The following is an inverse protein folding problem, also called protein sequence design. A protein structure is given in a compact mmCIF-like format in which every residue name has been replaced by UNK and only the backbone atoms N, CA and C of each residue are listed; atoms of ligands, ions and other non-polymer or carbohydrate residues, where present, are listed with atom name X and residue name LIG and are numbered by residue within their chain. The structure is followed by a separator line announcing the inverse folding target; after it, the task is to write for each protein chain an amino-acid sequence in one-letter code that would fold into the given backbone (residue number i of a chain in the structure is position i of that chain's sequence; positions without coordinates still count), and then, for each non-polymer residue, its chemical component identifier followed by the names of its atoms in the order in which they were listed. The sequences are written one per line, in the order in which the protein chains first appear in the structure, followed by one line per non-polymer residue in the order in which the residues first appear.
data_IF_254085586564
#
_entry.id   IF_254085586564
#
_cell.length_a   1.000
_cell.length_b   1.000
_cell.length_c   1.000
_cell.angle_alpha   90.00
_cell.angle_beta   90.00
_cell.angle_gamma   90.00
#
_symmetry.space_group_name_H-M   'P 1'
#
loop_
_entity.id
_entity.type
_entity.pdbx_description
1 polymer ?
#
# COMPACT_ATOMS: atom_id res chain seq x y z
N UNK A 1 13.93 8.03 -4.34
CA UNK A 1 13.38 8.66 -5.79
C UNK A 1 14.73 7.99 -6.57
N UNK A 2 15.65 8.23 -6.64
CA UNK A 2 16.76 8.30 -6.96
C UNK A 2 16.56 7.12 -8.43
N UNK A 3 16.12 6.12 -8.39
CA UNK A 3 15.99 4.91 -9.21
C UNK A 3 14.34 4.95 -9.74
N UNK A 4 13.53 5.85 -9.28
CA UNK A 4 12.04 5.21 -9.13
C UNK A 4 11.70 3.89 -9.01
N UNK A 5 11.58 3.39 -10.00
CA UNK A 5 11.06 1.87 -10.12
C UNK A 5 12.02 0.81 -10.75
N UNK A 6 12.94 1.42 -11.46
CA UNK A 6 14.02 0.74 -11.63
C UNK A 6 15.07 0.45 -10.77
N UNK A 7 15.00 -0.61 -9.81
CA UNK A 7 15.61 -1.32 -8.65
C UNK A 7 15.86 -3.12 -8.64
N UNK A 8 16.40 -3.02 -7.67
CA UNK A 8 16.54 -4.53 -7.26
C UNK A 8 17.20 -5.04 -5.78
N UNK A 9 17.08 -5.75 -5.41
CA UNK A 9 17.79 -6.03 -4.24
C UNK A 9 19.49 -5.66 -3.83
N UNK A 10 20.21 -5.69 -5.21
CA UNK A 10 21.34 -5.24 -5.06
C UNK A 10 21.88 -3.56 -4.96
N UNK A 11 21.08 -2.89 -5.72
CA UNK A 11 21.05 -1.76 -5.89
C UNK A 11 20.43 -0.79 -4.40
N UNK A 12 18.89 -1.23 -3.80
CA UNK A 12 18.79 -1.08 -3.29
C UNK A 12 19.95 -1.82 -1.53
N UNK A 13 20.81 -2.86 -1.58
CA UNK A 13 21.72 -2.91 -0.38
C UNK A 13 22.90 -1.71 -0.72
N UNK A 14 23.05 -0.87 -1.69
CA UNK A 14 23.61 -0.35 -1.59
C UNK A 14 23.30 1.11 -1.39
N UNK A 15 22.42 1.58 -1.64
CA UNK A 15 21.68 2.20 -1.18
C UNK A 15 21.48 2.31 0.42
N UNK A 16 21.37 1.50 1.19
CA UNK A 16 20.65 0.99 2.61
C UNK A 16 22.67 1.62 3.01
N UNK A 17 23.96 0.58 3.06
CA UNK A 17 24.65 0.65 3.06
C UNK A 17 25.19 2.22 2.72
N UNK A 18 25.10 2.86 2.07
CA UNK A 18 25.11 4.93 1.42
C UNK A 18 24.70 5.52 2.64
N UNK A 19 23.23 5.22 2.78
CA UNK A 19 22.54 5.90 3.71
C UNK A 19 23.37 5.60 5.75
N UNK A 20 23.38 4.50 5.80
CA UNK A 20 23.62 4.29 6.86
C UNK A 20 25.04 4.99 7.37
N UNK A 21 26.42 4.88 6.10
CA UNK A 21 27.63 5.35 6.38
C UNK A 21 27.34 7.24 6.16
N UNK A 22 26.72 7.67 5.32
CA UNK A 22 25.84 9.31 5.54
C UNK A 22 25.38 9.44 7.53
N UNK A 23 25.03 8.33 7.77
CA UNK A 23 24.47 8.56 9.68
C UNK A 23 22.93 9.08 9.57
N UNK A 24 21.99 8.30 7.97
CA UNK A 24 20.86 8.08 8.47
C UNK A 24 20.18 7.37 8.96
N UNK A 25 19.36 7.54 9.86
CA UNK A 25 18.62 6.34 11.03
C UNK A 25 17.59 5.23 10.96
N UNK A 26 17.41 5.83 9.18
CA UNK A 26 15.62 5.38 8.81
C UNK A 26 16.25 4.99 7.20
N UNK A 27 16.25 3.79 6.53
CA UNK A 27 15.94 3.71 5.04
C UNK A 27 14.34 3.34 4.51
N UNK A 28 13.57 4.07 3.86
CA UNK A 28 12.60 3.87 3.51
C UNK A 28 12.37 3.57 2.21
N UNK A 29 11.93 2.17 1.97
CA UNK A 29 11.37 1.53 0.40
C UNK A 29 10.33 2.16 0.20
N UNK A 30 10.43 3.35 -0.70
CA UNK A 30 8.90 3.87 -1.58
C UNK A 30 8.40 2.74 -2.59
N UNK A 31 7.43 3.67 -3.24
CA UNK A 31 7.03 2.75 -4.57
C UNK A 31 7.36 1.62 -5.23
N UNK A 32 7.29 0.71 -5.83
CA UNK A 32 7.69 0.04 -6.91
C UNK A 32 7.75 -1.11 -6.35
N UNK A 33 8.17 -1.90 -5.19
CA UNK A 33 8.26 -3.50 -4.51
C UNK A 33 7.80 -4.38 -4.73
N UNK A 34 6.41 -4.40 -5.12
CA UNK A 34 4.85 -5.42 -5.19
C UNK A 34 4.87 -5.32 -6.39
N UNK A 35 3.47 -6.21 -6.60
CA UNK A 35 2.78 -6.84 -7.78
C UNK A 35 4.10 -7.66 -8.88
N UNK A 36 3.20 -8.77 -9.05
CA UNK A 36 3.77 -10.35 -9.49
C UNK A 36 3.08 -10.53 -10.84
N UNK A 37 1.99 -10.28 -11.33
CA UNK A 37 0.89 -10.61 -12.29
C UNK A 37 1.34 -9.31 -13.60
N UNK A 38 0.49 -8.14 -12.92
CA UNK A 38 1.17 -6.58 -13.09
C UNK A 38 2.12 -5.96 -12.60
N UNK A 39 3.23 -5.96 -12.34
CA UNK A 39 4.55 -5.27 -11.80
C UNK A 39 4.67 -3.87 -11.84
N UNK A 40 4.66 -3.75 -10.61
CA UNK A 40 4.51 -2.30 -10.19
C UNK A 40 6.02 -1.84 -11.25
N UNK A 41 5.85 -1.68 -11.98
CA UNK A 41 7.40 -0.77 -12.79
C UNK A 41 6.99 0.56 -12.99
N UNK A 42 5.65 0.69 -13.04
CA UNK A 42 5.13 2.18 -13.53
C UNK A 42 3.74 2.36 -12.69
N UNK A 43 3.07 3.54 -12.40
CA UNK A 43 1.99 4.03 -11.73
C UNK A 43 0.72 3.69 -12.65
N UNK A 44 1.00 2.71 -13.40
CA UNK A 44 -0.40 2.53 -14.33
C UNK A 44 -0.92 0.86 -13.91
N UNK A 45 -0.05 0.06 -13.42
CA UNK A 45 -0.70 -0.94 -12.87
C UNK A 45 0.02 -1.54 -11.46
N UNK A 46 -0.18 -2.80 -10.86
CA UNK A 46 0.46 -3.45 -9.70
C UNK A 46 -0.46 -2.70 -8.51
N UNK A 47 -1.08 -1.51 -8.31
CA UNK A 47 -1.83 -1.26 -6.70
C UNK A 47 -2.40 -1.69 -6.66
N UNK A 48 -2.80 -2.41 -5.69
CA UNK A 48 -3.65 -3.10 -5.25
C UNK A 48 -3.01 -4.61 -4.63
N UNK A 49 -2.08 -4.89 -5.29
CA UNK A 49 -1.21 -6.58 -5.48
C UNK A 49 -0.19 -6.17 -4.57
N UNK A 50 -0.30 -6.09 -2.91
CA UNK A 50 0.88 -5.84 -2.01
C UNK A 50 1.58 -7.17 -1.84
N UNK A 51 1.66 -8.15 -2.57
CA UNK A 51 2.71 -8.86 -2.52
C UNK A 51 4.06 -9.01 -3.06
N UNK A 52 5.25 -8.68 -2.47
CA UNK A 52 6.82 -8.18 -3.03
C UNK A 52 6.93 -9.40 -4.60
N UNK A 53 7.57 -8.06 -5.27
CA UNK A 53 7.55 -8.56 -6.77
C UNK A 53 9.11 -9.61 -6.73
N UNK A 54 8.68 -10.81 -7.01
CA UNK A 54 10.03 -11.53 -6.80
C UNK A 54 11.34 -11.78 -7.55
N UNK A 55 10.94 -10.57 -8.80
CA UNK A 55 12.11 -10.32 -9.94
C UNK A 55 12.73 -9.48 -9.31
N UNK A 56 12.39 -8.51 -8.71
CA UNK A 56 13.26 -7.33 -8.07
C UNK A 56 13.81 -7.48 -6.58
N UNK A 57 12.98 -8.53 -5.98
CA UNK A 57 13.11 -9.10 -4.47
C UNK A 57 13.03 -10.69 -4.09
N UNK A 58 14.18 -11.09 -4.77
CA UNK A 58 14.14 -12.48 -5.01
C UNK A 58 14.19 -12.59 -3.47
N UNK A 59 14.78 -12.77 -2.69
CA UNK A 59 14.79 -13.02 -1.22
C UNK A 59 13.50 -12.21 -0.20
N UNK A 60 12.81 -11.24 -0.74
CA UNK A 60 11.69 -11.01 -0.11
C UNK A 60 12.31 -9.49 0.77
N UNK A 61 11.26 -8.84 1.30
CA UNK A 61 10.80 -7.86 1.80
C UNK A 61 12.20 -7.88 3.27
N UNK A 62 12.39 -9.13 3.94
CA UNK A 62 12.73 -9.53 5.56
C UNK A 62 14.23 -9.74 4.93
N UNK A 63 14.77 -9.66 3.74
CA UNK A 63 16.38 -9.47 3.63
C UNK A 63 16.91 -8.16 3.87
N UNK A 64 16.05 -7.46 2.79
CA UNK A 64 16.64 -5.67 3.26
C UNK A 64 16.23 -5.31 4.50
N UNK A 65 15.31 -5.58 5.58
CA UNK A 65 15.00 -5.25 7.07
C UNK A 65 16.28 -5.62 7.50
N UNK A 66 16.64 -7.32 7.02
CA UNK A 66 18.05 -7.20 7.84
C UNK A 66 19.12 -6.80 7.37
N UNK A 67 19.28 -6.65 6.46
CA UNK A 67 20.48 -5.55 5.47
C UNK A 67 20.46 -4.46 6.70
N UNK A 68 19.66 -3.86 6.37
CA UNK A 68 19.31 -2.77 6.76
C UNK A 68 19.60 -2.61 9.13
N UNK A 69 18.83 -3.57 9.22
CA UNK A 69 19.62 -4.09 11.16
C UNK A 69 21.18 -3.99 11.04
N UNK A 70 21.61 -4.87 9.86
CA UNK A 70 23.28 -5.21 10.14
C UNK A 70 23.86 -3.59 10.16
N UNK A 71 23.09 -2.76 9.17
CA UNK A 71 24.07 -1.52 9.31
C UNK A 71 23.52 -0.38 10.63
N UNK A 72 22.92 -1.47 11.51
CA UNK A 72 22.38 -0.17 12.47
C UNK A 72 21.53 0.91 12.22
N UNK A 73 20.33 0.46 11.30
CA UNK A 73 19.30 1.59 10.43
C UNK A 73 18.13 0.92 10.53
N UNK A 74 17.27 1.65 11.13
CA UNK A 74 15.88 1.05 10.92
C UNK A 74 15.22 1.29 9.04
N UNK A 75 14.84 -0.09 9.22
CA UNK A 75 13.56 0.14 7.54
C UNK A 75 12.29 0.67 8.11
N UNK A 76 12.17 1.41 6.86
CA UNK A 76 10.52 1.78 6.52
C UNK A 76 10.39 1.31 5.00
N UNK A 77 9.08 1.09 5.09
CA UNK A 77 8.04 0.69 3.81
C UNK A 77 6.78 1.61 3.71
N UNK A 78 6.92 2.08 1.90
CA UNK A 78 5.63 2.52 1.72
C UNK A 78 4.65 1.83 1.20
N UNK A 79 3.18 2.26 1.66
CA UNK A 79 2.16 1.71 1.71
C UNK A 79 0.65 2.46 1.05
N UNK A 80 0.18 1.77 -0.07
CA UNK A 80 -1.15 2.78 -0.62
C UNK A 80 -2.30 1.82 -0.94
N UNK A 81 -2.71 0.91 0.50
CA UNK A 81 -3.38 -0.20 0.78
C UNK A 81 -4.69 0.34 0.39
N UNK A 82 -5.48 1.64 0.54
CA UNK A 82 -6.83 2.31 -0.08
C UNK A 82 -6.82 2.89 -1.33
N UNK A 83 -5.73 2.30 -2.40
CA UNK A 83 -5.74 2.51 -4.00
C UNK A 83 -5.94 1.35 -4.49
N UNK A 84 -6.56 1.52 -6.09
CA UNK A 84 -5.94 0.36 -6.82
C UNK A 84 -5.98 0.61 -7.92
N UNK A 85 -5.15 -0.20 -8.92
CA UNK A 85 -4.96 0.12 -10.38
C UNK A 85 -6.29 -0.98 -11.42
N UNK A 86 -6.52 -0.18 -12.40
CA UNK A 86 -7.38 -1.18 -12.93
C UNK A 86 -6.67 -2.67 -13.51
N UNK A 87 -5.32 -2.52 -13.77
CA UNK A 87 -4.45 -3.18 -14.09
C UNK A 87 -3.86 -3.86 -13.00
N UNK A 88 -4.43 -4.78 -12.12
CA UNK A 88 -4.44 -5.53 -10.76
C UNK A 88 -5.46 -6.54 -10.58
N UNK A 89 -4.62 -7.72 -10.05
CA UNK A 89 -5.33 -8.86 -9.51
C UNK A 89 -6.34 -8.28 -8.52
N UNK A 90 -6.75 -7.46 -7.42
CA UNK A 90 -7.21 -6.73 -7.26
C UNK A 90 -8.68 -6.63 -7.35
N UNK A 91 -8.73 -5.77 -8.61
CA UNK A 91 -9.35 -5.08 -9.39
C UNK A 91 -10.00 -6.36 -10.35
N UNK A 92 -9.32 -6.96 -10.80
CA UNK A 92 -9.89 -7.96 -11.52
C UNK A 92 -11.11 -9.19 -11.09
N UNK A 93 -10.79 -9.51 -9.24
CA UNK A 93 -11.55 -10.22 -8.60
C UNK A 93 -12.33 -9.12 -8.33
N UNK A 94 -12.57 -8.18 -7.94
CA UNK A 94 -13.06 -7.03 -7.00
C UNK A 94 -13.38 -5.92 -7.58
N UNK A 95 -13.89 -5.92 -8.67
CA UNK A 95 -14.40 -4.28 -9.28
C UNK A 95 -15.42 -3.73 -8.59
N UNK A 96 -16.06 -3.97 -8.30
CA UNK A 96 -17.43 -4.27 -7.28
C UNK A 96 -16.66 -2.93 -5.71
N UNK A 97 -15.41 -3.16 -5.44
CA UNK A 97 -14.26 -2.65 -3.92
C UNK A 97 -14.35 -1.25 -4.56
N UNK A 98 -14.66 -0.68 -5.78
CA UNK A 98 -13.99 0.56 -5.82
C UNK A 98 -15.16 1.53 -5.23
N UNK A 99 -14.96 2.70 -5.31
CA UNK A 99 -15.83 3.93 -4.99
C UNK A 99 -15.87 4.76 -6.19
N UNK A 100 -17.34 4.42 -7.32
CA UNK A 100 -17.88 4.27 -8.14
C UNK A 100 -19.27 4.28 -8.33
N UNK A 101 -20.14 5.02 -9.51
CA UNK A 101 -21.35 4.62 -9.71
C UNK A 101 -21.38 3.79 -10.74
N UNK A 102 -22.26 3.14 -10.74
CA UNK A 102 -23.29 1.61 -11.88
C UNK A 102 -23.62 3.06 -12.94
N UNK A 103 -23.12 2.01 -13.97
CA UNK A 103 -23.33 2.22 -15.28
C UNK A 103 -22.37 3.78 -15.92
N UNK A 104 -21.47 4.25 -14.75
CA UNK A 104 -20.71 5.14 -15.56
C UNK A 104 -19.47 4.90 -15.62
N UNK A 105 -18.52 5.53 -16.90
CA UNK A 105 -16.90 5.56 -16.72
C UNK A 105 -16.26 5.27 -15.54
N UNK A 106 -15.32 4.66 -15.31
CA UNK A 106 -14.24 5.26 -14.24
C UNK A 106 -13.64 6.70 -14.29
N UNK A 107 -13.63 6.85 -12.91
CA UNK A 107 -13.07 8.52 -13.51
C UNK A 107 -11.38 8.39 -12.20
N UNK A 108 -10.47 8.20 -13.30
CA UNK A 108 -9.38 7.58 -12.80
C UNK A 108 -8.29 9.34 -12.95
N UNK A 109 -7.33 9.09 -11.22
CA UNK A 109 -6.80 10.23 -11.54
C UNK A 109 -5.51 9.58 -10.56
N UNK A 110 -3.80 10.08 -11.69
CA UNK A 110 -2.80 9.17 -11.48
C UNK A 110 -3.01 7.76 -11.96
N UNK A 111 -3.97 7.00 -12.83
CA UNK A 111 -4.10 5.66 -13.21
C UNK A 111 -4.88 4.85 -11.93
N UNK A 112 -5.30 5.49 -11.13
CA UNK A 112 -5.96 5.03 -9.68
C UNK A 112 -7.15 5.37 -9.68
N UNK A 113 -7.88 4.33 -8.42
CA UNK A 113 -8.99 4.25 -7.80
C UNK A 113 -8.97 4.28 -6.66
N UNK A 114 -10.04 4.74 -5.59
CA UNK A 114 -9.85 4.07 -4.41
C UNK A 114 -10.69 3.03 -4.02
N UNK A 115 -10.33 2.52 -2.85
CA UNK A 115 -10.84 1.59 -2.41
C UNK A 115 -12.21 1.91 -1.59
N UNK A 116 -13.64 1.41 -1.75
CA UNK A 116 -14.49 1.65 -0.81
C UNK A 116 -14.40 1.03 0.88
N UNK A 117 -14.15 1.97 1.54
CA UNK A 117 -13.74 1.57 2.59
C UNK A 117 -15.18 1.97 3.73
N UNK A 118 -16.12 1.70 3.30
CA UNK A 118 -17.43 1.75 3.87
C UNK A 118 -18.01 0.52 3.88
N UNK A 119 -17.38 -0.24 3.48
CA UNK A 119 -17.35 -1.77 3.04
C UNK A 119 -16.78 -2.19 4.27
N UNK A 120 -17.30 -3.88 5.45
CA UNK A 120 -16.35 -4.19 5.64
C UNK A 120 -15.09 -5.14 5.26
N UNK A 121 -15.62 -5.88 3.98
CA UNK A 121 -14.50 -6.50 3.68
C UNK A 121 -13.85 -5.57 2.88
N UNK A 122 -13.46 -4.79 2.35
CA UNK A 122 -12.69 -3.70 1.68
C UNK A 122 -11.44 -3.14 3.06
N UNK A 123 -12.30 -2.97 4.23
CA UNK A 123 -11.24 -2.69 5.75
C UNK A 123 -10.51 -3.47 6.44
N UNK A 124 -10.92 -5.06 6.08
CA UNK A 124 -10.31 -6.70 6.26
C UNK A 124 -9.53 -6.83 5.78
N UNK A 125 -9.69 -6.35 4.25
CA UNK A 125 -8.64 -5.96 3.34
C UNK A 125 -7.37 -5.42 3.21
N UNK A 126 -7.25 -4.04 3.87
CA UNK A 126 -6.59 -3.30 3.56
C UNK A 126 -5.85 -3.43 5.28
N UNK A 127 -6.60 -3.63 6.53
CA UNK A 127 -6.05 -4.17 7.12
C UNK A 127 -5.00 -5.51 6.87
N UNK A 128 -5.66 -6.44 6.14
CA UNK A 128 -4.77 -7.70 6.13
C UNK A 128 -3.55 -7.62 4.85
N UNK A 129 -3.34 -6.81 4.50
CA UNK A 129 -2.25 -6.05 3.69
C UNK A 129 -1.52 -5.60 4.51
N UNK A 130 -1.84 -4.45 5.76
CA UNK A 130 -0.73 -4.39 6.45
C UNK A 130 -0.17 -5.42 7.48
N UNK A 131 -0.99 -6.39 8.18
CA UNK A 131 -0.91 -7.10 8.91
C UNK A 131 0.09 -8.31 8.57
N UNK A 132 0.04 -8.57 6.76
CA UNK A 132 0.91 -9.53 6.45
C UNK A 132 1.93 -8.95 6.29
N UNK A 133 1.98 -7.39 5.63
CA UNK A 133 3.98 -7.06 5.18
C UNK A 133 4.39 -6.87 6.57
N UNK A 134 3.58 -6.78 7.86
CA UNK A 134 4.83 -6.56 9.04
C UNK A 134 4.70 -7.72 9.87
N UNK A 135 3.77 -8.66 9.81
CA UNK A 135 3.93 -9.95 10.55
C UNK A 135 4.93 -11.16 9.59
N UNK A 136 5.08 -11.11 8.20
CA UNK A 136 5.91 -12.03 7.70
C UNK A 136 7.44 -11.03 7.48
N UNK A 137 7.34 -9.82 8.27
CA UNK A 137 8.48 -9.05 7.74
C UNK A 137 8.81 -8.31 9.36
N UNK A 138 8.96 -8.73 10.20
CA UNK A 138 8.98 -8.26 11.67
C UNK A 138 10.70 -7.50 11.79
N UNK A 139 10.73 -6.31 11.90
CA UNK A 139 11.84 -5.04 12.13
C UNK A 139 10.90 -4.15 11.34
N UNK A 140 10.30 -4.18 10.15
CA UNK A 140 9.88 -3.24 9.41
C UNK A 140 9.60 -1.94 10.96
N UNK A 141 9.87 -0.87 10.76
CA UNK A 141 9.99 0.35 11.88
C UNK A 141 9.16 1.01 11.67
N UNK A 142 8.97 1.34 10.57
CA UNK A 142 8.06 2.15 9.94
C UNK A 142 7.10 1.97 8.59
N UNK A 143 5.94 2.82 8.41
CA UNK A 143 5.00 2.78 7.58
C UNK A 143 4.75 4.15 7.08
N UNK A 144 5.24 4.88 6.06
CA UNK A 144 4.77 5.77 5.20
C UNK A 144 3.41 5.14 4.40
N UNK A 145 2.24 5.47 5.10
CA UNK A 145 1.03 5.38 4.25
C UNK A 145 0.31 6.35 3.30
N UNK A 146 0.92 6.49 1.73
CA UNK A 146 0.64 7.64 1.12
C UNK A 146 -1.14 7.71 0.61
N UNK A 147 -1.64 8.55 0.68
CA UNK A 147 -2.96 8.96 -0.11
C UNK A 147 -3.18 9.73 -1.26
N UNK A 148 -2.59 9.40 -2.53
CA UNK A 148 -2.16 10.04 -3.69
C UNK A 148 -3.67 10.74 -4.58
N UNK A 149 -4.80 10.19 -4.14
CA UNK A 149 -6.01 10.80 -4.92
C UNK A 149 -7.10 11.33 -3.98
N UNK A 150 -7.85 12.23 -4.65
CA UNK A 150 -9.71 12.55 -3.56
C UNK A 150 -10.80 11.97 -4.53
N UNK A 151 -11.61 11.84 -4.12
CA UNK A 151 -12.77 11.05 -4.25
C UNK A 151 -13.47 11.80 -4.85
N UNK A 152 -13.38 11.53 -6.85
CA UNK A 152 -14.20 11.99 -7.61
C UNK A 152 -15.67 11.87 -7.66
N UNK A 153 -15.48 10.88 -8.12
CA UNK A 153 -17.03 10.31 -8.43
C UNK A 153 -17.57 9.21 -7.53
N UNK A 154 -18.31 9.92 -6.37
CA UNK A 154 -18.61 9.75 -5.25
C UNK A 154 -19.81 8.42 -5.71
N UNK A 155 -19.60 7.23 -4.97
CA UNK A 155 -20.69 6.49 -5.33
C UNK A 155 -19.96 5.02 -4.42
N UNK A 156 -21.24 4.14 -3.78
CA UNK A 156 -20.49 2.60 -3.93
C UNK A 156 -21.56 1.45 -4.32
N UNK A 157 -21.20 0.51 -4.52
CA UNK A 157 -21.21 -0.52 -4.79
C UNK A 157 -22.33 -1.39 -3.77
N UNK A 158 -21.39 -0.97 -2.38
CA UNK A 158 -21.72 -1.62 -1.13
C UNK A 158 -23.11 -1.30 -0.39
N UNK A 159 -23.25 0.47 -0.18
CA UNK A 159 -24.22 1.15 0.17
C UNK A 159 -25.73 0.57 -0.71
N UNK A 160 -26.37 1.03 -0.56
CA UNK A 160 -28.12 0.81 -0.73
C UNK A 160 -28.04 2.14 -1.38
N UNK A 161 -29.12 2.32 -2.83
CA UNK A 161 -29.07 3.85 -3.23
C UNK A 161 -29.83 4.59 -1.75
N UNK A 162 -30.38 4.59 -0.85
CA UNK A 162 -31.21 4.98 0.16
C UNK A 162 -29.95 5.66 1.14
N UNK A 163 -28.91 4.91 1.01
CA UNK A 163 -27.39 5.28 1.83
C UNK A 163 -26.58 5.32 1.59
N UNK A 164 -26.83 6.68 -0.06
CA UNK A 164 -25.55 6.51 -0.72
C UNK A 164 -24.75 8.03 -0.40
N UNK A 165 -25.77 8.93 0.36
CA UNK A 165 -24.87 9.91 0.66
C UNK A 165 -24.07 9.63 2.15
N UNK A 166 -24.00 8.41 2.40
CA UNK A 166 -23.20 7.89 3.76
C UNK A 166 -21.77 7.84 3.85
N UNK A 167 -21.48 7.60 2.75
CA UNK A 167 -20.49 7.22 1.98
C UNK A 167 -19.39 7.87 2.75
N UNK A 168 -19.48 9.21 2.67
CA UNK A 168 -18.16 10.20 2.86
C UNK A 168 -18.03 9.96 4.36
N UNK A 169 -19.04 9.61 5.62
CA UNK A 169 -18.95 9.00 7.06
C UNK A 169 -18.24 7.79 7.09
N UNK A 170 -19.00 6.73 6.29
CA UNK A 170 -18.78 5.51 6.44
C UNK A 170 -16.97 4.97 6.27
N UNK A 171 -16.33 5.85 4.82
CA UNK A 171 -14.95 5.57 4.65
C UNK A 171 -14.54 6.51 5.63
N UNK A 172 -14.51 7.27 5.92
CA UNK A 172 -13.40 7.74 7.15
C UNK A 172 -13.53 7.12 8.41
N UNK A 173 -14.87 6.89 8.94
CA UNK A 173 -15.01 5.55 9.89
C UNK A 173 -14.12 4.44 9.75
N UNK A 174 -14.38 3.54 8.29
CA UNK A 174 -13.70 2.67 8.09
C UNK A 174 -12.23 2.70 7.67
N UNK A 175 -11.78 3.95 7.62
CA UNK A 175 -10.32 4.30 7.32
C UNK A 175 -9.97 4.54 9.15
N UNK A 176 -10.38 4.92 10.32
CA UNK A 176 -10.52 4.57 11.60
C UNK A 176 -10.24 3.86 12.14
N UNK A 177 -10.98 2.77 11.80
CA UNK A 177 -11.52 1.37 12.25
C UNK A 177 -10.25 0.53 12.00
N UNK A 178 -9.57 0.62 10.42
CA UNK A 178 -8.36 -0.03 10.46
C UNK A 178 -7.23 0.51 10.86
N UNK A 179 -7.09 1.68 11.04
CA UNK A 179 -6.02 2.48 11.72
C UNK A 179 -5.90 1.94 13.50
N UNK A 180 -7.35 1.98 14.02
CA UNK A 180 -7.45 1.77 14.83
C UNK A 180 -6.82 0.28 15.09
N UNK A 181 -7.11 -0.60 14.39
CA UNK A 181 -6.74 -2.27 14.76
C UNK A 181 -4.97 -2.19 14.32
N UNK A 182 -4.44 -1.43 13.19
CA UNK A 182 -3.09 -1.72 13.26
C UNK A 182 -2.48 -1.31 14.33
N UNK A 183 -2.91 -0.22 15.00
CA UNK A 183 -2.09 0.47 16.23
C UNK A 183 -2.28 -0.09 17.37
N UNK A 184 -3.67 -1.03 17.51
CA UNK A 184 -3.97 -1.98 18.58
C UNK A 184 -2.76 -3.17 18.40
N UNK A 185 -2.53 -3.60 17.45
CA UNK A 185 -1.08 -4.76 16.97
C UNK A 185 -0.19 -4.58 17.20
N UNK A 186 0.42 -3.13 16.40
CA UNK A 186 1.34 -2.51 15.85
C UNK A 186 2.19 -1.62 16.42
N UNK A 187 2.25 -1.61 17.98
CA UNK A 187 2.50 -0.15 18.86
C UNK A 187 3.73 0.50 18.66
N UNK A 188 4.99 -0.19 18.19
CA UNK A 188 6.11 0.10 18.13
C UNK A 188 6.61 0.38 16.74
N UNK A 189 5.40 0.25 16.10
CA UNK A 189 5.53 1.22 14.45
C UNK A 189 5.08 2.24 14.12
N UNK A 190 6.11 3.12 14.14
CA UNK A 190 5.38 4.39 13.77
C UNK A 190 5.05 4.25 11.92
N UNK A 191 3.93 5.42 12.10
CA UNK A 191 2.97 5.76 10.91
C UNK A 191 2.73 6.81 10.25
N UNK A 192 3.11 7.21 9.34
CA UNK A 192 2.74 8.83 8.70
C UNK A 192 1.70 8.50 7.98
#
# INVERSE_FOLDING_TARGET
EATYFDFNEEVLSGIIKDAADMGFELFLLDDGWFANKYPRDNDKAGLGDWNYNKKKLPHGLGYLVNESKKKGIKFGIWLEPEMVNPKSELYEKHPDWVIGQPNRPLDLSRNQLILDLSNPKVQDFVFGVIDKTLSENPGIAYIKWDCNRFVTNSGSYFLSPEKQSHLWIGYVRGLFSVLDRVRAKYKDVSMM
#
